data_IF_315060906139
#
_entry.id   IF_315060906139
#
_cell.length_a   1.000
_cell.length_b   1.000
_cell.length_c   1.000
_cell.angle_alpha   90.00
_cell.angle_beta   90.00
_cell.angle_gamma   90.00
#
_symmetry.space_group_name_H-M   'P 1'
#
loop_
_entity.id
_entity.type
_entity.pdbx_description
1 polymer ?
#
# COMPACT_ATOMS: atom_id res chain seq x y z
N UNK A 1 -10.37 -17.11 23.44
CA UNK A 1 -9.60 -16.50 22.17
C UNK A 1 -8.23 -15.37 22.74
N UNK A 2 -6.97 -16.10 21.10
CA UNK A 2 -5.53 -15.46 21.60
C UNK A 2 -5.85 -14.16 20.50
N UNK A 3 -5.70 -13.25 21.40
CA UNK A 3 -5.76 -11.87 20.63
C UNK A 3 -3.79 -11.63 20.61
N UNK A 4 -3.67 -11.22 19.04
CA UNK A 4 -2.40 -10.44 19.24
C UNK A 4 -2.37 -8.90 18.54
N UNK A 5 -1.54 -7.84 19.41
CA UNK A 5 -1.49 -6.41 18.74
C UNK A 5 -0.46 -6.03 18.30
N UNK A 6 -0.12 -5.44 17.46
CA UNK A 6 1.18 -4.51 17.10
C UNK A 6 0.67 -3.31 17.07
N UNK A 7 1.65 -2.36 17.24
CA UNK A 7 1.79 -1.21 16.38
C UNK A 7 2.69 -0.27 16.85
N UNK A 8 3.24 0.56 15.62
CA UNK A 8 4.84 1.23 15.32
C UNK A 8 4.65 2.30 14.68
N UNK A 9 5.49 3.04 15.22
CA UNK A 9 5.56 4.37 14.40
C UNK A 9 7.29 4.30 13.79
N UNK A 10 7.25 5.17 12.35
CA UNK A 10 8.78 5.78 12.22
C UNK A 10 8.41 7.08 11.91
N UNK A 11 9.68 7.24 12.18
CA UNK A 11 9.88 9.51 11.91
C UNK A 11 11.13 9.24 11.14
N UNK A 12 11.31 10.07 10.12
CA UNK A 12 12.52 10.08 8.83
C UNK A 12 12.76 11.74 8.51
N UNK A 13 13.73 12.20 8.63
CA UNK A 13 14.05 13.71 8.28
C UNK A 13 15.33 13.50 7.35
N UNK A 14 15.06 14.10 6.59
CA UNK A 14 15.72 14.29 5.29
C UNK A 14 16.06 15.49 5.29
N UNK A 15 17.49 16.29 4.78
CA UNK A 15 18.20 17.55 4.38
C UNK A 15 17.18 17.80 3.12
N UNK A 16 16.28 18.77 3.14
CA UNK A 16 15.11 19.62 2.08
C UNK A 16 13.92 18.90 2.72
N UNK A 17 13.92 18.00 3.06
CA UNK A 17 12.02 17.63 2.91
C UNK A 17 11.55 17.79 4.76
N UNK A 18 10.54 17.93 5.02
CA UNK A 18 9.53 17.81 6.04
C UNK A 18 9.82 16.28 6.73
N UNK A 19 9.84 16.51 8.19
CA UNK A 19 9.43 15.46 8.94
C UNK A 19 8.47 14.16 8.31
N UNK A 20 8.74 13.28 8.50
CA UNK A 20 8.01 12.74 7.50
C UNK A 20 7.25 11.30 8.96
N UNK A 21 6.25 10.76 9.39
CA UNK A 21 5.55 10.41 10.29
C UNK A 21 4.81 9.07 9.23
N UNK A 22 5.08 7.82 9.88
CA UNK A 22 4.15 6.71 9.75
C UNK A 22 3.85 5.67 10.04
N UNK A 23 2.58 5.71 10.82
CA UNK A 23 2.03 5.03 11.50
C UNK A 23 1.54 3.97 11.26
N UNK A 24 1.74 2.28 12.10
CA UNK A 24 1.30 1.69 11.56
C UNK A 24 0.33 0.48 12.98
N UNK A 25 -0.78 -0.17 12.45
CA UNK A 25 -0.84 -1.08 13.38
C UNK A 25 -1.51 -2.40 13.11
N UNK A 26 -2.16 -3.45 13.88
CA UNK A 26 -2.33 -4.85 13.11
C UNK A 26 -2.70 -5.39 14.57
N UNK A 27 -3.78 -6.35 14.00
CA UNK A 27 -4.58 -7.05 15.33
C UNK A 27 -4.68 -8.78 14.74
N UNK A 28 -4.63 -9.34 15.34
CA UNK A 28 -4.94 -10.77 15.25
C UNK A 28 -6.01 -11.35 15.88
N UNK A 29 -6.44 -12.04 15.90
CA UNK A 29 -7.91 -12.66 16.96
C UNK A 29 -7.74 -14.14 16.42
N UNK A 30 -7.60 -15.19 17.23
CA UNK A 30 -8.06 -16.39 17.25
C UNK A 30 -9.52 -16.64 17.90
N UNK A 31 -10.31 -16.56 16.46
CA UNK A 31 -11.99 -16.56 17.08
C UNK A 31 -12.36 -17.98 17.25
N UNK A 32 -11.73 -19.09 16.43
CA UNK A 32 -11.89 -20.30 16.55
C UNK A 32 -9.90 -20.99 16.73
N UNK A 33 -9.88 -21.58 18.11
CA UNK A 33 -8.35 -22.20 18.36
C UNK A 33 -8.35 -23.16 17.38
N UNK A 34 -6.85 -22.60 16.22
CA UNK A 34 -6.39 -23.82 15.49
C UNK A 34 -6.92 -23.83 14.12
N UNK A 35 -8.51 -23.28 14.43
CA UNK A 35 -9.36 -23.14 13.31
C UNK A 35 -9.65 -22.06 12.20
N UNK A 36 -10.03 -21.18 13.02
CA UNK A 36 -10.10 -19.51 12.68
C UNK A 36 -9.73 -18.17 13.22
N UNK A 37 -8.89 -17.52 12.30
CA UNK A 37 -8.27 -16.51 12.75
C UNK A 37 -8.80 -15.39 12.02
N UNK A 38 -8.81 -14.27 12.78
CA UNK A 38 -9.69 -13.23 11.80
C UNK A 38 -8.26 -11.64 12.01
N UNK A 39 -7.42 -11.59 10.96
CA UNK A 39 -6.67 -10.52 10.80
C UNK A 39 -6.87 -8.81 10.27
N UNK A 40 -6.59 -7.89 10.66
CA UNK A 40 -6.28 -6.83 10.28
C UNK A 40 -5.06 -5.67 10.28
N UNK A 41 -5.10 -5.30 9.49
CA UNK A 41 -4.24 -3.91 9.86
C UNK A 41 -4.41 -2.78 9.20
N UNK A 42 -3.41 -1.66 9.36
CA UNK A 42 -3.56 -0.16 9.16
C UNK A 42 -2.22 0.51 9.12
N UNK A 43 -1.55 0.94 8.09
CA UNK A 43 -0.97 2.13 8.15
C UNK A 43 -0.44 2.71 6.66
N UNK A 44 0.45 3.59 7.07
CA UNK A 44 0.56 5.24 6.18
C UNK A 44 1.78 4.84 5.85
N UNK A 45 2.29 5.07 4.77
CA UNK A 45 3.93 4.74 3.86
C UNK A 45 4.37 6.33 3.19
N UNK A 46 5.57 6.75 3.03
CA UNK A 46 5.45 7.79 1.45
C UNK A 46 6.75 7.25 0.85
N UNK A 47 6.75 8.27 -0.40
CA UNK A 47 7.87 7.96 -1.56
C UNK A 47 8.56 9.18 -1.22
N UNK A 48 9.43 9.57 -0.80
CA UNK A 48 10.38 10.83 -0.93
C UNK A 48 10.62 11.28 -2.42
N UNK A 49 10.87 12.73 -2.90
CA UNK A 49 11.16 12.76 -4.18
C UNK A 49 12.32 12.51 -4.41
N UNK A 50 12.88 11.89 -5.52
CA UNK A 50 14.37 11.86 -5.79
C UNK A 50 15.12 13.41 -6.47
N UNK A 51 16.40 13.08 -6.43
CA UNK A 51 17.32 14.11 -6.58
C UNK A 51 16.42 15.04 -8.08
N UNK A 52 16.38 14.20 -9.01
CA UNK A 52 16.11 15.01 -10.45
C UNK A 52 14.38 15.16 -10.24
N UNK A 53 13.83 14.91 -9.75
CA UNK A 53 12.37 15.31 -9.34
C UNK A 53 12.43 16.47 -9.04
N UNK A 54 13.33 16.51 -7.88
CA UNK A 54 13.29 18.18 -7.23
C UNK A 54 14.09 19.05 -7.72
N UNK A 55 15.51 19.01 -8.38
CA UNK A 55 16.50 19.75 -9.33
C UNK A 55 17.02 19.14 -10.05
N UNK A 56 16.17 18.85 -11.33
CA UNK A 56 16.43 19.00 -12.51
C UNK A 56 16.09 19.97 -13.50
N UNK A 57 17.12 20.71 -13.50
CA UNK A 57 16.67 22.18 -14.49
C UNK A 57 17.12 22.10 -15.99
N UNK A 58 16.63 22.32 -17.13
CA UNK A 58 17.22 22.45 -18.20
C UNK A 58 16.19 23.07 -19.31
N UNK A 59 16.49 23.21 -20.15
CA UNK A 59 15.66 24.08 -21.30
C UNK A 59 14.20 23.82 -21.73
N UNK A 60 13.90 22.09 -21.38
CA UNK A 60 12.70 21.72 -21.50
C UNK A 60 11.87 21.23 -19.92
N UNK A 61 12.59 21.47 -18.56
CA UNK A 61 12.05 21.38 -17.25
C UNK A 61 12.98 22.20 -16.32
N UNK A 62 11.67 22.73 -15.79
CA UNK A 62 11.51 23.94 -14.46
C UNK A 62 11.97 22.82 -13.57
N UNK A 63 13.25 23.11 -12.61
CA UNK A 63 13.09 22.52 -11.53
C UNK A 63 12.26 22.77 -10.08
N UNK A 64 11.59 22.12 -9.31
CA UNK A 64 10.92 22.75 -8.24
C UNK A 64 11.23 22.13 -7.10
N UNK A 65 12.67 22.85 -6.24
CA UNK A 65 12.80 22.26 -4.74
C UNK A 65 11.88 22.24 -3.72
N UNK A 66 10.19 22.53 -3.87
CA UNK A 66 9.53 22.48 -2.90
C UNK A 66 9.10 21.41 -3.09
N UNK A 67 8.69 20.12 -3.76
CA UNK A 67 8.04 18.67 -3.99
C UNK A 67 8.20 18.28 -2.91
N UNK A 68 7.07 17.71 -2.20
CA UNK A 68 6.44 16.90 -1.41
C UNK A 68 6.64 15.51 -1.26
N UNK A 69 6.89 14.42 -0.27
CA UNK A 69 6.86 12.81 -0.59
C UNK A 69 4.93 12.88 -1.45
N UNK A 70 5.29 11.75 -1.94
CA UNK A 70 4.03 10.74 -2.26
C UNK A 70 3.66 10.13 -0.62
N UNK A 71 2.37 10.38 -0.25
CA UNK A 71 1.32 9.54 0.57
C UNK A 71 0.70 8.30 -0.05
N UNK A 72 0.84 7.74 1.12
CA UNK A 72 -0.33 6.00 0.89
C UNK A 72 -0.71 5.67 2.32
N UNK A 73 -2.45 5.48 2.68
CA UNK A 73 -2.60 4.98 3.37
C UNK A 73 -3.25 3.82 2.68
N UNK A 74 -3.10 2.34 3.62
CA UNK A 74 -3.88 1.65 3.23
C UNK A 74 -4.45 0.71 4.68
N UNK A 75 -5.67 -0.06 4.92
CA UNK A 75 -6.02 -0.99 5.32
C UNK A 75 -6.16 -2.29 4.37
N UNK A 76 -5.94 -3.66 5.23
CA UNK A 76 -6.31 -4.67 4.96
C UNK A 76 -7.17 -5.83 6.59
N UNK A 77 -8.36 -6.43 5.86
CA UNK A 77 -8.66 -7.06 6.93
C UNK A 77 -9.45 -8.49 6.01
N UNK A 78 -8.77 -9.29 6.59
CA UNK A 78 -8.88 -11.05 6.15
C UNK A 78 -9.16 -12.36 7.33
N UNK A 79 -9.06 -13.49 6.75
CA UNK A 79 -10.07 -14.39 7.35
C UNK A 79 -8.59 -15.66 7.02
N UNK A 80 -8.05 -16.41 8.08
CA UNK A 80 -7.33 -17.51 7.91
C UNK A 80 -8.27 -18.71 8.72
N UNK A 81 -8.67 -19.90 7.59
CA UNK A 81 -9.09 -20.78 8.40
C UNK A 81 -8.74 -21.95 7.79
N UNK A 82 -8.76 -22.96 9.26
CA UNK A 82 -7.96 -24.43 8.78
C UNK A 82 -8.68 -25.29 9.26
N UNK A 83 -9.14 -26.69 8.29
CA UNK A 83 -10.01 -27.37 8.11
C UNK A 83 -9.38 -28.67 7.81
N UNK A 84 -10.39 -29.84 7.98
CA UNK A 84 -9.64 -31.17 7.64
C UNK A 84 -8.40 -31.65 9.05
N UNK A 85 -8.43 -31.37 9.90
CA UNK A 85 -7.97 -31.61 10.72
C UNK A 85 -6.17 -31.24 10.61
N UNK A 86 -6.25 -29.53 10.01
CA UNK A 86 -4.76 -28.95 9.24
C UNK A 86 -4.96 -29.50 8.19
N UNK A 87 -5.00 -30.33 7.50
CA UNK A 87 -4.53 -30.60 6.32
C UNK A 87 -5.01 -29.92 5.29
N UNK A 88 -6.28 -28.73 5.24
CA UNK A 88 -6.71 -27.80 4.19
C UNK A 88 -6.87 -26.28 5.03
N UNK A 89 -5.44 -25.13 4.49
CA UNK A 89 -5.73 -24.01 5.27
C UNK A 89 -6.12 -23.25 4.08
N UNK A 90 -6.97 -21.77 3.91
CA UNK A 90 -7.72 -21.45 3.07
C UNK A 90 -7.19 -19.76 4.03
N UNK A 91 -7.11 -18.94 2.81
CA UNK A 91 -7.26 -17.48 3.24
C UNK A 91 -7.97 -16.63 2.29
N UNK A 92 -8.02 -15.66 2.65
CA UNK A 92 -8.80 -14.42 1.95
C UNK A 92 -8.65 -13.12 2.83
N UNK A 93 -8.11 -12.22 2.02
CA UNK A 93 -8.07 -10.90 2.43
C UNK A 93 -8.78 -9.71 1.35
N UNK A 94 -9.36 -8.73 2.19
CA UNK A 94 -9.72 -7.84 1.19
C UNK A 94 -8.52 -6.16 2.07
N UNK A 95 -8.03 -5.74 1.07
CA UNK A 95 -7.27 -4.63 0.83
C UNK A 95 -7.77 -3.08 0.08
N UNK A 96 -7.41 -2.25 0.68
CA UNK A 96 -7.63 -0.71 0.36
C UNK A 96 -6.53 0.39 0.70
N UNK A 97 -5.98 0.43 -0.66
CA UNK A 97 -5.02 2.19 -0.65
C UNK A 97 -5.22 2.90 -1.28
N UNK A 98 -5.29 3.86 -0.87
CA UNK A 98 -5.34 5.29 -1.44
C UNK A 98 -3.77 6.05 -1.53
N UNK A 99 -3.36 6.92 -2.40
CA UNK A 99 -2.74 7.22 -3.18
C UNK A 99 -2.55 8.70 -3.26
N UNK A 100 -2.14 9.69 -2.56
CA UNK A 100 -2.11 11.15 -2.14
C UNK A 100 -1.03 11.74 -2.52
N UNK A 101 -0.95 13.00 -3.02
CA UNK A 101 0.06 14.02 -3.09
C UNK A 101 1.17 13.20 -4.55
N UNK A 102 1.02 12.94 -5.78
CA UNK A 102 1.56 11.60 -6.15
C UNK A 102 2.35 12.86 -7.26
N UNK A 103 3.77 12.56 -7.50
CA UNK A 103 4.84 13.33 -8.22
C UNK A 103 4.39 13.49 -9.56
N UNK A 104 3.75 14.57 -10.40
CA UNK A 104 3.42 14.22 -11.79
C UNK A 104 4.37 15.48 -12.32
N UNK A 105 4.93 15.10 -13.73
CA UNK A 105 5.05 15.83 -14.65
C UNK A 105 4.59 16.54 -15.18
N UNK A 106 4.28 18.02 -15.31
CA UNK A 106 3.20 18.87 -16.19
C UNK A 106 3.56 19.73 -16.60
N UNK A 107 3.02 20.06 -18.10
CA UNK A 107 3.41 21.48 -18.76
C UNK A 107 1.83 22.40 -18.35
N UNK A 108 2.47 23.29 -17.49
CA UNK A 108 1.69 24.21 -17.19
C UNK A 108 0.75 25.24 -18.50
N UNK A 109 -0.21 25.49 -18.27
CA UNK A 109 -1.18 26.44 -19.57
C UNK A 109 0.11 27.84 -19.57
N UNK A 110 0.34 27.89 -20.70
CA UNK A 110 0.91 29.37 -20.96
C UNK A 110 2.84 29.09 -20.25
N UNK A 111 3.09 27.63 -20.19
CA UNK A 111 4.54 27.80 -19.78
C UNK A 111 5.19 26.79 -20.92
N UNK A 112 6.08 27.02 -21.40
CA UNK A 112 7.39 26.37 -22.30
C UNK A 112 8.23 25.61 -21.44
N UNK A 113 8.09 24.85 -20.20
CA UNK A 113 8.42 24.03 -19.52
C UNK A 113 7.99 23.62 -19.06
N UNK A 114 8.01 21.73 -18.68
CA UNK A 114 7.19 20.74 -17.85
C UNK A 114 8.08 21.19 -15.90
N UNK A 115 7.38 20.94 -15.17
CA UNK A 115 7.26 21.13 -13.79
C UNK A 115 6.75 19.81 -13.12
N UNK A 116 7.75 19.24 -12.15
CA UNK A 116 7.14 18.63 -11.71
C UNK A 116 5.85 18.51 -9.99
N UNK A 117 5.09 18.58 -9.93
CA UNK A 117 4.47 18.84 -8.85
C UNK A 117 3.21 17.63 -8.29
N UNK A 118 3.36 17.75 -6.61
CA UNK A 118 2.26 17.64 -5.97
C UNK A 118 0.51 17.20 -6.72
N UNK A 119 0.00 16.33 -7.64
CA UNK A 119 -1.21 16.59 -8.09
C UNK A 119 -1.49 15.09 -8.31
N UNK A 120 -3.01 15.25 -7.58
CA UNK A 120 -3.45 13.92 -8.34
C UNK A 120 -3.64 12.46 -7.10
N UNK A 121 -4.64 11.98 -7.46
CA UNK A 121 -5.02 10.61 -6.25
C UNK A 121 -5.26 9.51 -6.98
N UNK A 122 -4.80 8.07 -6.39
CA UNK A 122 -5.50 7.06 -6.81
C UNK A 122 -5.62 5.86 -5.55
N UNK A 123 -6.81 5.40 -6.21
CA UNK A 123 -6.74 4.03 -4.98
C UNK A 123 -6.17 2.83 -5.64
N UNK A 124 -6.39 1.69 -5.36
CA UNK A 124 -6.16 0.30 -5.05
C UNK A 124 -6.92 -0.09 -4.37
N UNK A 125 -8.35 -1.51 -4.35
CA UNK A 125 -8.91 -2.28 -3.93
C UNK A 125 -8.71 -3.83 -4.55
N UNK A 126 -8.94 -4.54 -3.52
CA UNK A 126 -8.70 -5.43 -3.75
C UNK A 126 -9.04 -7.00 -3.33
N UNK A 127 -9.28 -8.28 -3.87
CA UNK A 127 -9.28 -9.49 -2.62
C UNK A 127 -7.78 -9.78 -3.26
N UNK A 128 -7.22 -10.76 -2.19
CA UNK A 128 -6.67 -12.07 -2.10
C UNK A 128 -6.75 -13.09 -1.54
N UNK A 129 -6.77 -14.19 -2.17
CA UNK A 129 -7.04 -15.36 -1.33
C UNK A 129 -6.12 -16.83 -1.33
N UNK A 130 -6.19 -17.52 -1.17
CA UNK A 130 -4.99 -18.73 -1.00
C UNK A 130 -5.59 -19.99 -0.38
N UNK A 131 -5.05 -21.38 -1.03
CA UNK A 131 -5.26 -22.48 -0.74
C UNK A 131 -4.78 -23.56 -1.07
N UNK A 132 -4.17 -23.89 0.70
CA UNK A 132 -2.63 -24.95 0.70
C UNK A 132 -4.16 -26.37 1.08
N UNK A 133 -3.89 -27.44 0.53
CA UNK A 133 -4.31 -28.80 0.69
C UNK A 133 -3.35 -30.18 0.81
N UNK A 134 -3.76 -30.75 1.52
CA UNK A 134 -3.04 -32.07 1.38
C UNK A 134 -3.88 -33.31 1.59
N UNK A 135 -4.29 -33.19 0.19
CA UNK A 135 -5.40 -34.48 0.35
C UNK A 135 -4.82 -35.79 0.63
N UNK A 136 -3.84 -36.42 0.29
CA UNK A 136 -2.97 -37.81 0.66
C UNK A 136 -1.79 -37.18 1.10
N UNK A 137 -1.29 -38.28 1.75
CA UNK A 137 0.07 -38.22 2.43
C UNK A 137 1.29 -38.44 1.14
N UNK A 138 2.50 -37.24 1.09
CA UNK A 138 3.18 -37.06 -0.10
C UNK A 138 2.16 -36.03 -1.17
N UNK A 139 1.57 -36.18 -0.98
CA UNK A 139 0.74 -34.73 -1.97
C UNK A 139 0.48 -33.38 -1.49
N UNK A 140 0.99 -32.15 -1.85
CA UNK A 140 0.64 -30.69 -1.74
C UNK A 140 -0.15 -30.71 -2.84
N UNK A 141 -0.86 -29.74 -2.58
CA UNK A 141 -1.45 -28.66 -3.46
C UNK A 141 -1.44 -27.54 -2.90
N UNK A 142 -1.38 -26.30 -3.85
CA UNK A 142 -1.17 -24.76 -3.45
C UNK A 142 -1.69 -24.06 -5.15
N UNK A 143 -2.87 -23.02 -4.19
CA UNK A 143 -2.81 -21.84 -5.44
C UNK A 143 -3.63 -20.68 -4.90
N UNK A 144 -3.14 -19.77 -5.56
CA UNK A 144 -3.19 -18.11 -5.10
C UNK A 144 -4.17 -17.67 -5.79
N UNK A 145 -4.35 -16.45 -5.82
CA UNK A 145 -5.52 -15.31 -6.86
C UNK A 145 -5.37 -13.94 -6.16
N UNK A 146 -5.46 -13.09 -7.15
CA UNK A 146 -6.18 -11.62 -6.60
C UNK A 146 -6.73 -11.52 -7.77
N UNK A 147 -7.55 -10.75 -7.36
CA UNK A 147 -8.60 -9.24 -8.17
C UNK A 147 -8.67 -8.20 -7.41
N UNK A 148 -8.13 -6.82 -8.75
CA UNK A 148 -7.54 -6.18 -8.04
C UNK A 148 -8.83 -4.55 -8.62
N UNK A 149 -8.83 -3.93 -8.37
CA UNK A 149 -9.50 -2.64 -8.87
C UNK A 149 -8.81 -1.31 -8.93
N UNK A 150 -8.36 -0.51 -9.81
CA UNK A 150 -7.89 0.49 -9.51
C UNK A 150 -8.10 1.58 -9.97
N UNK A 151 -8.31 3.12 -9.54
CA UNK A 151 -9.14 4.16 -10.27
C UNK A 151 -8.15 5.37 -10.03
N UNK A 152 -8.01 6.54 -10.67
CA UNK A 152 -7.61 7.62 -10.52
C UNK A 152 -8.59 8.52 -10.47
N UNK A 153 -8.67 8.95 -8.85
CA UNK A 153 -9.63 9.83 -8.31
C UNK A 153 -9.11 11.70 -8.90
N UNK A 154 -7.90 11.76 -8.79
CA UNK A 154 -7.91 12.92 -9.45
C UNK A 154 -6.21 12.92 -10.19
N UNK A 155 -6.91 14.02 -11.18
CA UNK A 155 -5.23 13.97 -12.38
C UNK A 155 -5.59 15.49 -12.78
N UNK A 156 -5.79 16.43 -12.19
CA UNK A 156 -5.84 17.53 -12.42
C UNK A 156 -4.70 18.50 -12.26
N UNK A 157 -4.14 19.03 -13.72
CA UNK A 157 -3.47 19.39 -13.93
C UNK A 157 -2.73 18.67 -15.01
N UNK A 158 -3.13 17.90 -15.39
CA UNK A 158 -3.08 16.79 -16.88
C UNK A 158 -3.91 17.60 -18.28
#
# INVERSE_FOLDING_TARGET
PRTSLLAGLRLESFQGLELEFTPRASAVVEVVPDVLALRGAWGQAYKAPDLRQQFQENPFIRANPDIEPERSESWEGGADVTLAAGRVSLGLTYFDQDFENLIRNILPEGEDRSVNMNIGASEARGLEWSVRARPRDGLRLGFTGSWIDTAILDNEGL
#
